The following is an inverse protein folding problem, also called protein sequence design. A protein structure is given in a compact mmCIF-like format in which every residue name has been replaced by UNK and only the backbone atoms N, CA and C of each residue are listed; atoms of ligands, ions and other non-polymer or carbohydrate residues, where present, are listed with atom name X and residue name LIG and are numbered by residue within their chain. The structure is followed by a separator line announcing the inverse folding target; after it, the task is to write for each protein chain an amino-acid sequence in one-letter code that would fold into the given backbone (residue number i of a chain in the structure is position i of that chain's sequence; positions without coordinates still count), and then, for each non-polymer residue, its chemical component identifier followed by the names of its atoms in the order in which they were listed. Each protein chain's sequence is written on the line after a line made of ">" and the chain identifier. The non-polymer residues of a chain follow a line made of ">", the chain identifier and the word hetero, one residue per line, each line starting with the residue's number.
data_IF_073393659472
#
_entry.id   IF_073393659472
#
_cell.length_a   1.000
_cell.length_b   1.000
_cell.length_c   1.000
_cell.angle_alpha   90.00
_cell.angle_beta   90.00
_cell.angle_gamma   90.00
#
_symmetry.space_group_name_H-M   'P 1'
#
loop_
_entity.id
_entity.type
_entity.pdbx_description
1 polymer ?
#
# COMPACT_ATOMS: atom_id res chain seq x y z
N UNK A 1 -20.20 -34.29 15.30
CA UNK A 1 -20.10 -33.37 14.11
C UNK A 1 -21.38 -32.16 14.06
N UNK A 2 -22.64 -32.75 15.01
CA UNK A 2 -23.39 -31.69 14.84
C UNK A 2 -23.11 -30.28 15.46
N UNK A 3 -22.37 -31.21 16.63
CA UNK A 3 -21.21 -29.63 17.71
C UNK A 3 -20.05 -29.33 17.83
N UNK A 4 -19.63 -29.56 16.32
CA UNK A 4 -17.89 -29.09 16.34
C UNK A 4 -18.42 -28.05 15.16
N UNK A 5 -19.38 -28.28 14.37
CA UNK A 5 -19.97 -27.26 13.28
C UNK A 5 -20.59 -25.82 13.80
N UNK A 6 -21.22 -26.45 15.45
CA UNK A 6 -22.33 -25.71 16.03
C UNK A 6 -20.97 -24.26 16.87
N UNK A 7 -20.24 -25.15 17.26
CA UNK A 7 -19.06 -24.42 17.95
C UNK A 7 -17.93 -23.36 17.11
N UNK A 8 -18.04 -23.74 15.81
CA UNK A 8 -17.38 -23.11 14.94
C UNK A 8 -17.94 -22.00 14.16
N UNK A 9 -19.31 -22.30 14.28
CA UNK A 9 -20.08 -21.21 13.67
C UNK A 9 -20.66 -19.98 15.04
N UNK A 10 -20.76 -20.52 16.16
CA UNK A 10 -20.96 -19.66 17.35
C UNK A 10 -19.23 -19.12 17.51
N UNK A 11 -18.17 -19.15 17.29
CA UNK A 11 -16.92 -18.52 17.26
C UNK A 11 -17.07 -17.35 16.43
N UNK A 12 -17.77 -17.77 14.91
CA UNK A 12 -17.85 -16.59 14.03
C UNK A 12 -19.27 -16.00 14.25
N UNK A 13 -20.56 -16.13 15.22
CA UNK A 13 -21.26 -15.42 15.19
C UNK A 13 -21.04 -14.50 16.59
N UNK A 14 -20.63 -14.95 17.76
CA UNK A 14 -19.66 -13.98 18.75
C UNK A 14 -19.02 -13.26 18.50
N UNK A 15 -17.93 -13.19 17.36
CA UNK A 15 -16.99 -12.36 16.76
C UNK A 15 -17.11 -11.97 15.42
N UNK A 16 -18.50 -11.53 15.01
CA UNK A 16 -18.55 -10.76 13.64
C UNK A 16 -17.30 -9.79 12.78
N UNK A 17 -17.00 -9.39 13.91
CA UNK A 17 -15.97 -8.41 13.52
C UNK A 17 -14.39 -8.99 13.71
N UNK A 18 -13.92 -10.18 13.88
CA UNK A 18 -12.82 -10.25 14.43
C UNK A 18 -12.13 -10.18 12.90
N UNK A 19 -10.82 -9.30 13.48
CA UNK A 19 -10.78 -8.91 12.35
C UNK A 19 -9.55 -9.95 11.01
N UNK A 20 -9.70 -10.92 11.73
CA UNK A 20 -9.10 -12.43 10.55
C UNK A 20 -10.13 -12.34 9.63
N UNK A 21 -11.35 -12.48 9.59
CA UNK A 21 -12.27 -13.15 8.67
C UNK A 21 -12.51 -12.52 7.38
N UNK A 22 -11.97 -12.37 5.94
CA UNK A 22 -12.22 -11.33 5.08
C UNK A 22 -13.29 -11.03 4.63
N UNK A 23 -13.97 -12.28 4.74
CA UNK A 23 -15.73 -12.45 4.71
C UNK A 23 -16.69 -11.90 5.02
N UNK A 24 -16.03 -11.36 6.62
CA UNK A 24 -17.32 -11.11 7.23
C UNK A 24 -18.47 -10.65 6.71
N UNK A 25 -19.73 -10.45 6.34
CA UNK A 25 -20.38 -9.44 5.55
C UNK A 25 -20.32 -7.76 6.21
N UNK A 26 -19.80 -6.76 6.45
CA UNK A 26 -20.35 -5.68 6.69
C UNK A 26 -21.95 -5.65 6.42
N UNK A 27 -22.30 -4.99 7.13
CA UNK A 27 -24.09 -4.70 6.90
C UNK A 27 -24.62 -4.34 5.74
N UNK A 28 -24.08 -3.80 4.44
CA UNK A 28 -24.39 -3.72 3.22
C UNK A 28 -23.51 -4.93 2.65
N UNK A 29 -25.17 -6.24 1.78
CA UNK A 29 -24.23 -7.12 1.00
C UNK A 29 -24.66 -6.71 -0.50
N UNK A 30 -25.23 -5.36 -0.52
CA UNK A 30 -25.51 -4.65 -1.84
C UNK A 30 -24.72 -3.61 -1.95
N UNK A 31 -24.24 -3.17 -2.69
CA UNK A 31 -23.88 -1.90 -3.51
C UNK A 31 -23.41 -1.92 -4.89
N UNK A 32 -23.68 -0.80 -5.31
CA UNK A 32 -23.08 0.12 -6.45
C UNK A 32 -21.69 -0.10 -6.62
N UNK A 33 -20.97 0.02 -5.69
CA UNK A 33 -19.69 -0.27 -5.65
C UNK A 33 -18.71 -0.44 -6.67
N UNK A 34 -17.53 -0.08 -7.29
CA UNK A 34 -16.43 -0.44 -8.46
C UNK A 34 -15.16 -0.25 -7.79
N UNK A 35 -14.18 -1.15 -8.43
CA UNK A 35 -12.71 -1.22 -7.83
C UNK A 35 -12.47 -0.63 -8.83
N UNK A 36 -11.63 0.56 -8.55
CA UNK A 36 -10.52 1.20 -9.55
C UNK A 36 -9.14 0.48 -9.88
N UNK A 37 -9.17 -0.23 -10.61
CA UNK A 37 -7.52 -1.08 -11.06
C UNK A 37 -6.77 -0.21 -11.04
N UNK A 38 -5.60 -1.41 -10.82
CA UNK A 38 -3.91 -0.09 -10.91
C UNK A 38 -3.80 -0.22 -12.20
N UNK A 39 -4.74 -0.14 -13.41
CA UNK A 39 -4.27 0.58 -14.73
C UNK A 39 -4.78 1.65 -14.83
N UNK A 40 -5.73 2.37 -14.05
CA UNK A 40 -6.21 3.88 -13.74
C UNK A 40 -5.32 4.01 -12.45
N UNK A 41 -4.05 4.54 -12.43
CA UNK A 41 -3.43 4.82 -11.77
C UNK A 41 -3.09 5.92 -11.97
N UNK A 42 -3.16 7.26 -11.22
CA UNK A 42 -3.18 8.85 -11.87
C UNK A 42 -2.60 9.03 -10.21
N UNK A 43 -1.16 10.00 -10.19
CA UNK A 43 -0.68 10.65 -9.41
C UNK A 43 -1.02 12.02 -9.12
N UNK A 44 -2.44 12.53 -10.56
CA UNK A 44 -2.86 13.69 -9.47
C UNK A 44 -4.06 13.38 -8.65
N UNK A 45 -4.72 12.08 -9.30
CA UNK A 45 -5.98 12.04 -8.27
C UNK A 45 -5.31 11.44 -6.88
N UNK A 46 -4.19 10.78 -6.92
CA UNK A 46 -3.75 10.50 -5.52
C UNK A 46 -3.45 11.52 -4.76
N UNK A 47 -2.20 12.96 -5.04
CA UNK A 47 -2.12 13.88 -4.58
C UNK A 47 -3.30 14.70 -3.93
N UNK A 48 -4.53 14.49 -4.92
CA UNK A 48 -5.57 15.32 -4.37
C UNK A 48 -6.64 14.42 -3.47
N UNK A 49 -6.22 13.46 -3.73
CA UNK A 49 -6.84 12.67 -2.34
C UNK A 49 -6.20 12.75 -1.16
N UNK A 50 -5.04 12.42 -0.88
CA UNK A 50 -4.08 13.00 0.58
C UNK A 50 -4.03 14.42 0.58
N UNK A 51 -4.26 15.36 -0.31
CA UNK A 51 -4.19 16.68 0.36
C UNK A 51 -6.07 17.05 1.11
N UNK A 52 -7.11 16.39 0.33
CA UNK A 52 -8.18 16.71 1.17
C UNK A 52 -9.32 14.95 0.87
N UNK A 53 -8.98 14.31 1.81
CA UNK A 53 -9.34 13.01 2.15
C UNK A 53 -10.79 12.79 2.06
N UNK A 54 -11.64 13.93 2.80
CA UNK A 54 -13.21 14.33 2.85
C UNK A 54 -13.79 14.17 1.32
N UNK A 55 -12.77 15.22 0.44
CA UNK A 55 -13.19 15.26 -0.92
C UNK A 55 -13.52 13.45 -1.51
N UNK A 56 -12.74 12.59 -0.77
CA UNK A 56 -12.49 11.16 -0.85
C UNK A 56 -13.96 10.76 -0.56
N UNK A 57 -14.92 11.41 0.23
CA UNK A 57 -16.26 10.51 0.91
C UNK A 57 -17.32 10.79 -0.31
N UNK A 58 -16.46 11.18 -1.69
CA UNK A 58 -17.44 10.49 -2.71
C UNK A 58 -16.81 9.60 -3.19
N UNK A 59 -15.48 8.97 -3.32
CA UNK A 59 -14.34 8.15 -4.10
C UNK A 59 -14.05 9.50 -5.32
N UNK A 60 -13.11 9.74 -5.50
CA UNK A 60 -12.68 10.76 -6.60
C UNK A 60 -12.31 9.88 -8.08
N UNK A 61 -12.62 8.70 -7.72
CA UNK A 61 -13.52 7.87 -9.01
C UNK A 61 -14.11 7.55 -8.81
N UNK A 62 -15.72 8.33 -9.61
CA UNK A 62 -16.61 8.05 -9.56
C UNK A 62 -16.74 5.90 -9.06
N UNK A 63 -17.72 6.13 -8.12
CA UNK A 63 -18.40 4.60 -7.98
C UNK A 63 -17.21 3.95 -7.12
N UNK A 64 -16.11 4.39 -6.21
CA UNK A 64 -14.93 3.07 -5.32
C UNK A 64 -16.31 3.62 -4.15
N UNK A 65 -15.99 2.66 -3.09
CA UNK A 65 -16.06 2.42 -1.51
C UNK A 65 -15.76 4.02 -1.30
N UNK A 66 -16.74 4.70 -0.53
CA UNK A 66 -16.22 5.68 0.61
C UNK A 66 -15.35 5.06 1.42
N UNK A 67 -14.54 6.06 2.26
CA UNK A 67 -13.81 6.11 3.39
C UNK A 67 -14.16 6.71 4.52
N UNK A 68 -15.49 6.69 5.24
CA UNK A 68 -16.43 7.89 5.84
C UNK A 68 -16.42 7.31 7.15
N UNK A 69 -16.20 6.17 7.30
CA UNK A 69 -16.29 5.25 8.67
C UNK A 69 -17.59 4.38 8.92
N UNK A 70 -18.60 5.06 7.97
CA UNK A 70 -20.41 4.24 7.90
C UNK A 70 -19.80 3.25 7.78
N UNK A 71 -18.77 2.61 6.81
CA UNK A 71 -18.99 0.92 6.39
C UNK A 71 -18.06 0.27 7.38
N UNK A 72 -18.60 -0.70 7.80
CA UNK A 72 -17.18 -1.69 8.65
C UNK A 72 -16.52 -2.12 7.86
N UNK A 73 -15.44 -2.45 8.55
CA UNK A 73 -13.79 -2.86 7.31
C UNK A 73 -12.75 -2.03 6.47
N UNK A 74 -13.26 -0.85 6.78
CA UNK A 74 -12.42 0.39 6.47
C UNK A 74 -12.13 1.58 7.28
N UNK A 75 -10.95 2.08 7.82
CA UNK A 75 -10.92 3.42 8.18
C UNK A 75 -10.41 4.43 7.50
N UNK A 76 -11.33 5.15 8.24
CA UNK A 76 -11.48 6.85 7.73
C UNK A 76 -9.67 7.12 7.15
N UNK A 77 -10.01 7.92 6.12
CA UNK A 77 -8.61 8.32 5.77
C UNK A 77 -8.65 9.53 6.06
N UNK A 78 -6.75 9.71 6.87
CA UNK A 78 -6.00 10.79 7.35
C UNK A 78 -5.74 11.92 6.18
N UNK A 79 -5.94 12.78 6.74
CA UNK A 79 -5.40 14.27 5.70
C UNK A 79 -3.82 14.28 5.90
N UNK A 80 -3.06 13.77 5.03
CA UNK A 80 -1.61 13.94 4.65
C UNK A 80 -1.63 15.25 3.72
N UNK A 81 -1.46 16.74 4.03
CA UNK A 81 -1.09 17.37 2.56
C UNK A 81 -0.04 17.41 2.31
N UNK A 82 0.42 17.97 1.32
CA UNK A 82 1.80 17.93 0.62
C UNK A 82 2.53 18.82 1.42
N UNK A 83 3.80 18.57 2.10
CA UNK A 83 4.39 19.49 2.71
C UNK A 83 5.52 20.47 1.71
N UNK A 84 5.42 21.62 2.01
CA UNK A 84 5.75 22.71 1.64
C UNK A 84 6.78 23.59 2.12
N UNK A 85 8.04 23.41 2.16
CA UNK A 85 8.94 22.07 2.13
C UNK A 85 9.04 21.14 2.65
N UNK A 86 9.57 19.93 1.59
CA UNK A 86 9.32 18.69 2.75
C UNK A 86 10.44 18.93 3.46
N UNK A 87 12.12 19.35 3.09
CA UNK A 87 13.43 19.95 3.57
C UNK A 87 13.61 21.07 3.16
N UNK A 88 14.26 21.66 3.59
CA UNK A 88 15.00 23.02 3.37
C UNK A 88 16.55 22.57 3.99
N UNK A 89 17.51 22.81 2.58
CA UNK A 89 19.08 22.97 3.02
C UNK A 89 19.46 24.64 2.80
N UNK A 90 20.30 24.51 3.87
CA UNK A 90 21.28 26.04 3.95
C UNK A 90 21.54 25.97 2.30
N UNK A 91 22.43 25.84 1.86
CA UNK A 91 22.46 26.11 0.31
C UNK A 91 21.74 25.86 -0.53
N UNK A 92 21.19 24.86 -0.86
CA UNK A 92 20.36 24.48 -2.30
C UNK A 92 18.65 24.97 -1.88
N UNK A 93 18.47 25.68 -0.72
CA UNK A 93 17.03 25.86 -0.47
C UNK A 93 16.27 25.00 -0.37
N UNK A 94 14.44 25.37 -0.80
CA UNK A 94 13.50 24.17 -0.36
C UNK A 94 13.79 23.27 -1.38
N UNK A 95 13.44 21.99 -1.04
CA UNK A 95 12.92 20.78 -1.69
C UNK A 95 11.79 20.76 -2.22
N UNK A 96 11.29 20.12 -3.19
CA UNK A 96 10.14 19.58 -3.77
C UNK A 96 9.52 18.47 -3.22
N UNK A 97 8.27 18.04 -3.53
CA UNK A 97 8.10 16.47 -2.97
C UNK A 97 7.16 16.17 -3.94
N UNK A 98 7.10 14.65 -4.08
CA UNK A 98 5.67 14.13 -4.70
C UNK A 98 5.16 13.06 -4.41
N UNK A 99 3.81 12.99 -4.56
CA UNK A 99 3.12 11.68 -4.32
C UNK A 99 3.50 10.69 -5.15
N UNK A 100 3.30 9.46 -4.09
CA UNK A 100 3.92 8.60 -4.60
C UNK A 100 3.20 7.42 -4.34
N UNK A 101 2.62 6.18 -5.10
CA UNK A 101 2.00 5.23 -3.95
C UNK A 101 2.54 4.24 -3.53
N UNK A 102 2.54 3.78 -2.30
CA UNK A 102 2.87 2.47 -1.46
C UNK A 102 2.70 1.41 -2.27
N UNK A 103 1.40 1.40 -3.12
CA UNK A 103 1.25 0.31 -4.09
C UNK A 103 0.75 0.35 -5.54
N UNK A 104 2.17 0.82 -6.12
CA UNK A 104 2.16 1.71 -7.87
C UNK A 104 1.34 0.77 -8.17
N UNK A 105 0.18 1.43 -9.13
CA UNK A 105 -0.75 0.60 -9.57
C UNK A 105 -0.65 0.02 -11.32
N UNK A 106 0.06 0.66 -11.53
CA UNK A 106 0.64 0.20 -13.30
C UNK A 106 2.07 -1.15 -12.88
N UNK A 107 2.77 -1.14 -11.83
CA UNK A 107 3.63 -1.96 -11.59
C UNK A 107 3.64 -3.13 -10.87
N UNK A 108 2.69 -2.70 -9.50
CA UNK A 108 2.51 -3.44 -8.97
C UNK A 108 1.26 -4.41 -8.60
N UNK A 109 0.03 -3.53 -8.97
CA UNK A 109 -1.65 -4.04 -9.21
C UNK A 109 -2.00 -4.62 -9.94
N UNK A 110 -1.33 -4.08 -11.08
CA UNK A 110 -1.78 -4.20 -12.48
C UNK A 110 -1.99 -5.81 -12.73
N UNK A 111 -2.88 -6.62 -13.34
CA UNK A 111 -2.96 -8.21 -13.40
C UNK A 111 -1.88 -8.96 -12.44
N UNK A 112 -2.27 -8.11 -11.15
CA UNK A 112 -1.83 -9.50 -10.07
C UNK A 112 -2.97 -10.05 -9.30
N UNK A 113 -2.85 -11.13 -8.62
CA UNK A 113 -4.00 -11.79 -8.55
C UNK A 113 -4.83 -11.59 -7.42
N UNK A 114 -4.55 -10.45 -6.78
CA UNK A 114 -5.74 -9.84 -5.54
C UNK A 114 -6.51 -9.07 -6.44
N UNK A 115 -5.54 -8.37 -7.07
CA UNK A 115 -6.57 -7.40 -8.09
C UNK A 115 -8.47 -8.10 -8.38
N UNK A 116 -7.75 -9.15 -9.20
CA UNK A 116 -8.91 -9.87 -9.70
C UNK A 116 -10.17 -10.54 -8.49
N UNK A 117 -9.33 -10.39 -7.34
CA UNK A 117 -10.56 -10.43 -6.08
C UNK A 117 -10.74 -9.43 -6.32
N UNK A 118 -10.39 -8.77 -5.59
CA UNK A 118 -11.39 -7.13 -5.54
C UNK A 118 -11.81 -6.58 -6.76
N UNK A 119 -11.48 -6.46 -8.05
CA UNK A 119 -12.88 -6.67 -9.09
C UNK A 119 -13.30 -7.57 -9.40
N UNK A 120 -13.54 -8.36 -8.89
CA UNK A 120 -14.12 -9.72 -9.34
C UNK A 120 -14.25 -10.14 -10.68
N UNK A 121 -13.04 -10.30 -11.48
CA UNK A 121 -12.87 -10.55 -12.56
C UNK A 121 -12.75 -11.98 -12.89
N UNK A 122 -13.11 -13.06 -12.08
CA UNK A 122 -13.66 -15.16 -12.21
C UNK A 122 -15.00 -14.80 -12.05
N UNK A 123 -15.59 -13.48 -11.68
CA UNK A 123 -17.02 -14.08 -10.96
C UNK A 123 -17.31 -15.05 -9.75
N UNK A 124 -16.01 -15.18 -9.29
CA UNK A 124 -15.97 -16.24 -7.77
C UNK A 124 -16.26 -15.45 -6.50
N UNK A 125 -16.63 -14.02 -6.55
CA UNK A 125 -17.17 -13.38 -5.45
C UNK A 125 -18.46 -12.72 -6.29
N UNK A 126 -19.39 -12.08 -5.46
CA UNK A 126 -20.90 -11.67 -5.47
C UNK A 126 -21.16 -10.33 -5.99
N UNK A 127 -19.80 -9.64 -5.98
CA UNK A 127 -19.37 -8.23 -6.66
C UNK A 127 -18.00 -7.78 -6.35
N UNK A 128 -17.61 -6.57 -6.77
CA UNK A 128 -16.74 -5.67 -6.23
C UNK A 128 -16.29 -5.18 -5.03
N UNK A 129 -14.90 -5.20 -4.14
CA UNK A 129 -14.84 -4.46 -3.40
C UNK A 129 -14.93 -3.18 -2.94
N UNK A 130 -14.57 -1.96 -4.12
CA UNK A 130 -14.79 -0.68 -4.17
C UNK A 130 -13.68 -0.40 -3.81
N UNK A 131 -12.33 -1.16 -3.47
CA UNK A 131 -11.01 -0.56 -3.30
C UNK A 131 -10.67 0.47 -4.64
N UNK A 132 -9.85 1.40 -4.18
CA UNK A 132 -9.42 2.48 -5.55
C UNK A 132 -7.73 1.99 -4.94
N UNK A 133 -7.01 2.07 -6.25
CA UNK A 133 -5.61 2.45 -6.20
C UNK A 133 -5.54 3.69 -5.49
N UNK A 134 -6.11 4.40 -5.79
CA UNK A 134 -5.56 5.85 -5.86
C UNK A 134 -6.38 6.45 -4.35
N UNK A 135 -6.70 6.06 -3.29
CA UNK A 135 -7.23 6.32 -2.00
C UNK A 135 -5.82 7.16 -1.28
N UNK A 136 -5.86 7.97 -0.32
CA UNK A 136 -5.14 8.36 0.56
C UNK A 136 -4.37 8.06 1.23
N UNK A 137 -4.80 6.53 1.47
CA UNK A 137 -3.95 5.28 2.62
C UNK A 137 -2.75 4.70 1.63
N UNK A 138 -2.83 4.67 0.49
CA UNK A 138 -2.15 4.30 -1.09
C UNK A 138 -1.18 5.17 -0.97
N UNK A 139 -0.64 6.37 -0.76
CA UNK A 139 -0.06 7.32 -0.77
C UNK A 139 0.43 7.39 0.14
N UNK A 140 2.17 8.28 -0.12
CA UNK A 140 3.16 9.19 0.58
C UNK A 140 3.95 10.47 -0.46
N UNK A 141 4.00 11.31 0.49
CA UNK A 141 4.89 12.23 -0.24
C UNK A 141 6.02 12.16 0.20
N UNK A 142 7.33 12.21 -0.89
CA UNK A 142 8.77 11.74 -0.91
C UNK A 142 9.40 12.71 -1.28
N UNK A 143 10.35 13.11 -0.55
CA UNK A 143 11.56 14.32 -1.26
C UNK A 143 11.77 13.91 -2.99
N UNK A 144 12.07 15.08 -3.12
CA UNK A 144 12.52 15.27 -4.70
C UNK A 144 13.35 16.22 -4.64
N UNK A 145 14.06 16.83 -6.08
CA UNK A 145 15.25 17.75 -6.03
C UNK A 145 14.43 19.14 -5.70
N UNK A 146 15.48 20.35 -4.81
CA UNK A 146 14.68 21.52 -5.45
C UNK A 146 13.78 21.80 -6.46
N UNK A 147 13.00 22.71 -6.28
CA UNK A 147 12.07 23.10 -7.12
C UNK A 147 13.03 23.65 -8.73
N UNK A 148 12.85 23.43 -9.95
CA UNK A 148 13.41 23.75 -10.99
C UNK A 148 14.95 23.72 -11.63
N UNK A 149 15.85 22.16 -10.68
CA UNK A 149 17.21 21.97 -10.70
C UNK A 149 16.94 20.84 -11.82
N UNK A 150 17.94 21.12 -12.51
CA UNK A 150 18.34 20.42 -14.08
C UNK A 150 20.03 20.49 -13.57
N UNK A 151 20.84 19.47 -13.93
CA UNK A 151 21.81 19.01 -13.97
C UNK A 151 21.90 17.40 -13.94
N UNK A 152 23.43 17.06 -14.13
CA UNK A 152 24.04 16.19 -14.22
C UNK A 152 23.29 14.61 -13.25
N UNK A 153 23.60 13.12 -13.31
CA UNK A 153 23.07 12.58 -12.69
C UNK A 153 23.67 12.62 -11.07
N UNK A 154 25.30 12.86 -11.21
CA UNK A 154 25.51 12.65 -9.89
C UNK A 154 25.24 14.23 -9.44
N UNK A 155 25.46 15.01 -10.16
CA UNK A 155 25.01 16.60 -9.16
C UNK A 155 23.25 16.41 -8.63
N UNK A 156 22.46 15.55 -9.75
CA UNK A 156 21.52 15.31 -8.86
C UNK A 156 21.37 14.09 -7.59
N UNK A 157 22.18 13.16 -7.64
CA UNK A 157 22.83 12.39 -6.18
C UNK A 157 22.97 13.39 -5.44
N UNK A 158 23.67 13.90 -5.42
CA UNK A 158 24.84 14.86 -4.16
C UNK A 158 23.41 15.71 -3.74
N UNK A 159 22.22 16.20 -4.48
CA UNK A 159 21.17 17.29 -4.17
C UNK A 159 20.11 16.19 -3.37
N UNK A 160 19.83 15.06 -3.98
CA UNK A 160 18.57 14.72 -2.92
C UNK A 160 19.07 13.60 -2.16
N UNK A 161 21.18 13.26 -1.42
CA UNK A 161 21.04 12.77 -0.52
C UNK A 161 20.81 13.63 0.70
N UNK A 162 20.98 14.70 0.24
CA UNK A 162 20.61 15.62 1.71
C UNK A 162 19.35 15.65 2.47
N UNK A 163 18.48 15.29 1.74
CA UNK A 163 17.22 15.11 2.05
C UNK A 163 17.33 13.64 2.76
N UNK A 164 18.05 12.74 1.89
CA UNK A 164 17.98 11.42 2.67
C UNK A 164 18.87 11.38 3.94
N UNK A 165 19.43 12.25 3.93
CA UNK A 165 20.71 12.03 5.15
C UNK A 165 20.10 12.91 6.97
N UNK A 166 19.23 13.76 5.96
CA UNK A 166 18.15 14.99 6.91
C UNK A 166 17.01 13.93 7.67
N UNK A 167 16.77 12.27 7.32
CA UNK A 167 15.94 11.28 7.61
C UNK A 167 14.14 11.91 6.86
N UNK A 168 14.50 12.64 5.99
CA UNK A 168 13.31 12.78 4.93
C UNK A 168 12.54 11.14 3.97
N UNK A 169 13.16 10.02 4.39
CA UNK A 169 12.84 8.95 3.39
C UNK A 169 13.52 8.85 2.14
N UNK A 170 13.18 8.25 1.70
CA UNK A 170 13.76 7.72 0.22
C UNK A 170 13.11 8.58 -0.59
N UNK A 171 14.20 9.18 -1.94
CA UNK A 171 14.12 9.92 -2.76
C UNK A 171 13.08 9.88 -4.16
N UNK A 172 11.68 10.50 -4.33
CA UNK A 172 11.07 9.66 -5.72
C UNK A 172 11.40 10.93 -6.75
N UNK A 173 12.01 10.81 -7.63
CA UNK A 173 12.10 10.88 -8.90
C UNK A 173 11.32 10.65 -9.98
N UNK A 174 10.34 11.13 -10.82
CA UNK A 174 9.60 11.09 -12.10
C UNK A 174 8.94 10.08 -11.96
N UNK A 175 8.51 9.24 -12.90
CA UNK A 175 7.62 8.44 -14.21
C UNK A 175 8.46 7.19 -13.53
N UNK A 176 8.08 5.86 -13.03
CA UNK A 176 8.50 5.01 -13.26
C UNK A 176 9.21 4.04 -14.66
N UNK A 177 9.13 4.50 -15.41
CA UNK A 177 9.66 4.06 -17.03
C UNK A 177 11.00 4.54 -17.08
N UNK A 178 11.30 3.25 -16.56
CA UNK A 178 13.36 3.43 -17.06
C UNK A 178 14.34 3.38 -16.15
N UNK A 179 13.84 3.19 -14.90
CA UNK A 179 14.60 3.35 -13.74
C UNK A 179 14.98 1.37 -13.54
N UNK A 180 16.28 1.86 -13.53
CA UNK A 180 17.47 0.67 -13.24
C UNK A 180 16.90 0.31 -11.62
N UNK A 181 15.84 -1.05 -11.49
CA UNK A 181 15.55 -1.16 -10.63
C UNK A 181 16.80 -2.22 -9.68
N UNK A 182 17.02 -1.77 -8.47
CA UNK A 182 17.80 -2.23 -8.14
C UNK A 182 18.23 -3.95 -8.05
N UNK A 183 18.37 -4.64 -8.80
CA UNK A 183 18.76 -6.18 -8.92
C UNK A 183 18.84 -6.94 -7.54
N UNK A 184 17.88 -7.49 -6.94
CA UNK A 184 18.17 -7.94 -5.99
C UNK A 184 16.86 -6.75 -4.43
N UNK A 185 16.91 -6.19 -4.56
CA UNK A 185 15.77 -5.40 -3.68
C UNK A 185 14.89 -4.36 -4.27
N UNK A 186 14.52 -4.65 -5.33
CA UNK A 186 13.65 -3.77 -5.78
C UNK A 186 12.12 -3.83 -5.74
N UNK A 187 11.83 -2.43 -5.49
CA UNK A 187 10.64 -2.36 -4.37
C UNK A 187 9.27 -2.60 -5.26
N UNK A 188 9.00 -3.03 -6.76
CA UNK A 188 7.99 -3.56 -7.36
C UNK A 188 7.65 -5.22 -6.95
N UNK A 189 9.12 -5.94 -6.85
CA UNK A 189 9.35 -7.17 -6.37
C UNK A 189 8.85 -7.63 -5.29
N UNK A 190 9.13 -7.08 -4.30
CA UNK A 190 9.26 -6.71 -2.70
C UNK A 190 7.77 -6.59 -2.17
N UNK A 191 7.01 -5.59 -3.40
CA UNK A 191 5.83 -5.17 -2.50
C UNK A 191 4.30 -6.62 -3.76
N UNK A 192 5.23 -7.10 -4.71
CA UNK A 192 4.32 -8.34 -5.53
C UNK A 192 4.15 -9.70 -4.45
N UNK A 193 5.49 -9.57 -3.27
CA UNK A 193 5.38 -10.81 -2.63
C UNK A 193 4.57 -11.00 -1.61
N UNK A 194 4.29 -9.47 -1.30
CA UNK A 194 3.60 -8.97 0.19
C UNK A 194 1.80 -9.21 -0.13
N UNK A 195 1.35 -8.73 -1.60
CA UNK A 195 0.44 -8.78 -2.19
C UNK A 195 -0.26 -10.50 -2.78
N UNK A 196 1.01 -11.46 -2.69
CA UNK A 196 0.65 -12.90 -3.19
C UNK A 196 0.46 -13.36 -1.35
N UNK A 197 1.27 -13.27 -0.52
CA UNK A 197 0.89 -13.41 0.95
C UNK A 197 -0.14 -13.23 1.60
N UNK A 198 -1.03 -12.04 1.00
CA UNK A 198 -1.98 -11.41 1.02
C UNK A 198 -3.31 -12.08 0.58
N UNK A 199 -2.87 -12.50 -0.90
CA UNK A 199 -3.58 -13.45 -1.41
C UNK A 199 -4.19 -14.43 -1.18
N UNK A 200 -2.82 -15.17 -0.71
CA UNK A 200 -2.77 -17.09 0.11
C UNK A 200 -3.61 -16.65 1.58
N UNK A 201 -3.50 -15.95 2.29
CA UNK A 201 -4.71 -15.50 3.17
C UNK A 201 -5.66 -15.45 3.30
N UNK A 202 -6.23 -14.58 2.02
CA UNK A 202 -7.80 -14.50 1.52
C UNK A 202 -8.44 -15.91 0.98
N UNK A 203 -7.01 -16.78 -0.10
CA UNK A 203 -7.92 -18.19 -0.49
C UNK A 203 -7.62 -19.03 0.96
N UNK A 204 -6.48 -19.28 2.29
CA UNK A 204 -7.07 -19.95 3.53
C UNK A 204 -8.28 -19.71 4.08
N UNK A 205 -8.18 -18.31 4.09
CA UNK A 205 -10.13 -18.13 4.81
C UNK A 205 -10.92 -18.53 4.54
N UNK A 206 -11.21 -18.67 2.97
CA UNK A 206 -12.47 -18.53 2.32
C UNK A 206 -12.48 -19.98 2.51
N UNK A 207 -11.79 -21.26 2.91
CA UNK A 207 -12.05 -22.51 2.91
C UNK A 207 -11.96 -22.67 4.38
N UNK A 208 -11.69 -21.56 5.17
CA UNK A 208 -11.85 -22.18 6.57
C UNK A 208 -13.49 -21.57 6.92
N UNK A 209 -13.74 -20.61 6.22
CA UNK A 209 -14.96 -19.56 6.67
C UNK A 209 -16.26 -20.62 6.98
N UNK A 210 -17.36 -20.99 7.50
CA UNK A 210 -17.99 -22.13 7.75
C UNK A 210 -19.73 -21.51 6.67
N UNK A 211 -19.55 -20.00 6.51
CA UNK A 211 -20.39 -19.42 5.74
C UNK A 211 -20.06 -19.30 4.53
N UNK A 212 -18.61 -19.66 4.07
CA UNK A 212 -18.52 -19.51 2.66
C UNK A 212 -18.00 -21.47 2.10
N UNK A 213 -18.64 -21.94 2.93
CA UNK A 213 -18.15 -23.53 2.71
C UNK A 213 -19.91 -24.36 2.66
N UNK A 214 -20.54 -25.18 1.50
CA UNK A 214 -21.66 -26.03 1.68
C UNK A 214 -21.43 -27.00 2.98
N UNK A 215 -22.52 -28.07 3.45
CA UNK A 215 -23.02 -28.80 4.71
C UNK A 215 -21.53 -30.27 4.47
N UNK A 216 -20.63 -30.11 2.98
CA UNK A 216 -20.09 -31.36 2.27
C UNK A 216 -18.91 -30.69 2.79
N UNK A 217 -18.26 -29.08 2.96
CA UNK A 217 -17.02 -28.86 2.64
C UNK A 217 -16.87 -28.01 1.83
N UNK A 218 -17.27 -28.31 0.48
CA UNK A 218 -17.31 -27.57 -0.51
C UNK A 218 -17.55 -26.01 -0.64
N UNK A 219 -16.36 -25.26 -1.24
CA UNK A 219 -16.70 -23.82 -1.02
C UNK A 219 -18.26 -23.04 -2.03
N UNK A 220 -18.83 -22.58 -1.34
CA UNK A 220 -20.21 -21.79 -1.74
C UNK A 220 -19.57 -20.54 -2.84
N UNK A 221 -19.97 -20.93 -3.88
CA UNK A 221 -19.80 -19.66 -4.74
C UNK A 221 -21.19 -19.08 -5.60
N UNK A 222 -21.01 -17.88 -5.47
CA UNK A 222 -19.99 -17.19 -5.65
C UNK A 222 -19.83 -16.54 -3.73
N UNK A 223 -18.90 -16.16 -3.86
CA UNK A 223 -18.24 -16.14 -2.39
C UNK A 223 -18.96 -14.45 -1.74
N UNK A 224 -19.11 -14.15 -1.03
CA UNK A 224 -19.36 -12.65 -0.06
C UNK A 224 -18.53 -12.17 -0.69
N UNK A 225 -18.12 -10.79 -1.15
CA UNK A 225 -16.89 -10.29 -1.49
C UNK A 225 -16.53 -9.64 -0.36
N UNK A 226 -14.57 -9.81 -0.58
CA UNK A 226 -13.89 -10.00 0.77
C UNK A 226 -13.48 -8.45 1.35
N UNK A 227 -14.50 -7.48 1.94
CA UNK A 227 -14.23 -6.31 2.35
C UNK A 227 -13.24 -5.49 2.46
N UNK A 228 -12.76 -6.82 3.88
CA UNK A 228 -11.94 -6.49 4.88
C UNK A 228 -10.02 -6.33 4.03
N UNK A 229 -10.29 -7.25 2.81
CA UNK A 229 -8.93 -6.87 2.14
C UNK A 229 -8.99 -5.62 1.63
N UNK A 230 -9.86 -4.75 1.45
CA UNK A 230 -9.30 -3.04 1.18
C UNK A 230 -8.63 -2.54 2.50
N UNK A 231 -9.19 -2.69 4.07
CA UNK A 231 -8.76 -2.58 5.17
C UNK A 231 -6.95 -3.18 5.17
N UNK A 232 -6.94 -4.46 4.56
CA UNK A 232 -5.65 -4.69 4.72
C UNK A 232 -4.00 -4.65 3.62
N UNK A 233 -5.14 -3.91 2.55
CA UNK A 233 -4.25 -3.10 1.41
C UNK A 233 -3.96 -1.68 2.07
N UNK A 234 -4.57 -1.34 2.83
CA UNK A 234 -4.56 -0.03 3.34
C UNK A 234 -3.61 0.12 4.38
N UNK A 235 -3.57 -1.29 5.23
CA UNK A 235 -2.24 -0.92 6.21
C UNK A 235 -0.96 -2.04 5.49
N UNK A 236 -1.13 -2.90 4.64
CA UNK A 236 0.28 -2.70 3.58
C UNK A 236 0.41 -1.57 3.52
N UNK A 237 -0.32 -0.65 2.79
CA UNK A 237 0.34 0.94 2.24
C UNK A 237 0.77 1.53 3.48
N UNK A 238 0.23 1.39 4.64
CA UNK A 238 0.64 1.65 5.96
C UNK A 238 2.52 1.25 6.25
N UNK A 239 2.57 0.31 6.01
CA UNK A 239 3.52 -0.44 6.35
C UNK A 239 4.82 -0.14 5.32
N UNK A 240 4.03 -0.19 4.25
CA UNK A 240 5.07 0.27 2.42
C UNK A 240 5.72 1.73 3.33
N UNK A 241 5.16 2.95 3.24
CA UNK A 241 5.24 4.06 3.94
C UNK A 241 6.13 4.77 5.21
N UNK A 242 6.15 3.36 6.41
CA UNK A 242 7.13 3.53 7.16
C UNK A 242 8.21 2.66 6.31
N UNK A 243 8.24 1.90 5.65
CA UNK A 243 9.39 1.74 5.13
C UNK A 243 10.07 2.82 3.97
N UNK A 244 9.54 2.95 3.52
CA UNK A 244 9.95 4.65 2.50
C UNK A 244 10.24 5.80 3.46
N UNK A 245 10.12 6.05 4.26
CA UNK A 245 10.01 7.50 5.05
C UNK A 245 11.57 7.32 6.47
N UNK A 246 11.29 6.07 6.69
CA UNK A 246 12.03 5.30 7.74
C UNK A 246 13.39 5.49 7.83
N UNK A 247 14.34 4.92 8.62
CA UNK A 247 15.59 5.22 8.67
C UNK A 247 16.48 4.73 7.97
N UNK A 248 17.55 5.25 7.14
CA UNK A 248 18.45 4.35 5.70
C UNK A 248 18.61 2.85 6.24
N UNK A 249 19.04 2.77 7.24
CA UNK A 249 19.57 1.42 8.14
C UNK A 249 18.24 0.20 8.02
N UNK A 250 17.18 0.86 7.61
CA UNK A 250 15.92 -0.26 8.06
C UNK A 250 15.01 -0.36 6.24
N UNK A 251 15.78 0.68 5.24
CA UNK A 251 15.38 -0.10 4.31
C UNK A 251 15.36 -0.96 3.82
N UNK A 252 14.43 -1.98 3.47
CA UNK A 252 13.69 -3.07 3.23
C UNK A 252 14.29 -3.39 1.09
N UNK A 253 13.68 -2.46 0.82
CA UNK A 253 13.97 -2.56 -0.74
C UNK A 253 14.32 -0.78 -1.61
N UNK A 254 14.42 -0.68 -2.40
CA UNK A 254 14.78 0.72 -3.16
C UNK A 254 13.46 1.07 -4.21
N UNK A 255 12.82 2.53 -4.05
CA UNK A 255 12.49 3.29 -5.38
C UNK A 255 12.55 3.69 -6.25
N UNK A 256 14.86 3.90 -5.79
CA UNK A 256 15.55 4.54 -7.06
C UNK A 256 16.68 3.59 -6.81
N UNK A 257 17.63 4.32 -8.04
CA UNK A 257 18.89 4.31 -7.82
C UNK A 257 19.29 4.53 -6.45
N UNK A 258 19.12 6.25 -6.56
CA UNK A 258 19.71 7.33 -5.28
C UNK A 258 19.56 6.28 -4.39
N UNK A 259 18.52 6.24 -3.55
CA UNK A 259 18.07 5.47 -2.85
C UNK A 259 18.67 4.24 -2.07
N UNK A 260 19.28 3.35 -3.34
CA UNK A 260 19.90 2.24 -3.40
C UNK A 260 21.37 2.88 -3.15
N UNK A 261 21.83 4.11 -3.75
CA UNK A 261 23.16 4.33 -3.63
C UNK A 261 23.40 5.02 -2.14
N UNK A 262 22.23 5.48 -2.06
CA UNK A 262 22.83 6.31 -0.41
C UNK A 262 23.17 5.16 0.32
N UNK A 263 22.02 4.23 0.13
CA UNK A 263 21.82 2.85 1.24
C UNK A 263 23.29 2.56 1.62
N UNK A 264 24.00 2.44 0.24
CA UNK A 264 25.42 1.55 0.15
C UNK A 264 26.43 2.59 0.92
N UNK A 265 26.72 3.68 0.85
CA UNK A 265 27.68 4.92 1.32
C UNK A 265 26.74 5.31 2.75
N UNK A 266 25.76 4.84 3.37
CA UNK A 266 25.37 4.82 4.44
C UNK A 266 25.93 3.80 5.41
N UNK A 267 25.81 2.74 4.64
CA UNK A 267 26.29 1.34 5.29
C UNK A 267 27.80 1.23 5.79
N UNK A 268 28.17 1.58 4.67
CA UNK A 268 29.87 1.83 4.10
C UNK A 268 30.61 2.25 5.88
N UNK A 269 29.38 3.49 6.57
CA UNK A 269 30.19 4.25 7.59
C UNK A 269 29.54 4.15 8.72
N UNK A 270 28.80 2.81 8.74
CA UNK A 270 27.97 2.36 10.46
C UNK A 270 29.79 1.32 10.54
N UNK A 271 30.09 1.55 12.40
CA UNK A 271 30.79 1.04 12.87
C UNK A 271 30.44 -0.64 12.90
N UNK A 272 31.56 -1.56 12.80
CA UNK A 272 31.33 -2.53 13.24
C UNK A 272 31.07 -2.81 14.04
N UNK A 273 30.10 -3.33 14.98
CA UNK A 273 29.77 -3.62 16.35
C UNK A 273 30.46 -4.86 16.97
N UNK A 274 31.49 -5.41 16.13
CA UNK A 274 32.85 -5.97 17.20
C UNK A 274 34.20 -5.65 16.97
N UNK A 275 34.23 -4.64 16.88
CA UNK A 275 35.45 -4.02 16.72
C UNK A 275 35.60 -2.95 17.94
N UNK A 276 34.71 -2.78 18.44
CA UNK A 276 34.74 -2.14 19.99
C UNK A 276 34.94 -3.32 21.49
N UNK A 277 35.07 -5.09 20.60
CA UNK A 277 34.87 -5.89 21.92
C UNK A 277 36.53 -6.43 22.48
N UNK A 278 37.32 -5.73 21.83
CA UNK A 278 39.00 -5.85 21.39
C UNK A 278 39.77 -4.61 21.84
N UNK A 279 38.98 -3.91 22.60
CA UNK A 279 39.85 -2.62 23.72
C UNK A 279 39.67 -3.19 25.43
#
# INVERSE_FOLDING_TARGET
>A
MVSELLEKIQIHLDSPDSEDCPFCPGKVIEHKWKTVKGEKNDPGILRSAMNDPTRCSFAHQTGAKPKDSVYPNQEEDDVDPSPSPIYTHVIHGDYSNQAHHCISGNEIMKGHAIEKIIANEGGDYKGETGYTINNAANGVYLPSYPERYSGTEDEKYELVKLAMAAGKGQTHIGGHSGHEHAAGQDYPSAIKEELTALKTRILNKSGECPFCVEDDGTPKKPFIPPYKVNQWLDNLSKDIQSDLTGQVVDWPYFISKYAKRYYIEAMANIPDPTDDLLT
#
